data_IF_917228242206
#
_entry.id   IF_917228242206
#
_cell.length_a   1.000
_cell.length_b   1.000
_cell.length_c   1.000
_cell.angle_alpha   90.00
_cell.angle_beta   90.00
_cell.angle_gamma   90.00
#
_symmetry.space_group_name_H-M   'P 1'
#
loop_
_entity.id
_entity.type
_entity.pdbx_description
1 polymer ?
#
# COMPACT_ATOMS: atom_id res chain seq x y z
N UNK A 1 13.79 7.42 -1.22
CA UNK A 1 13.46 6.62 -2.48
C UNK A 1 12.12 8.34 -3.09
N UNK A 2 11.55 8.41 -2.78
CA UNK A 2 10.43 9.69 -3.18
C UNK A 2 11.31 10.74 -4.10
N UNK A 3 12.17 10.93 -3.54
CA UNK A 3 13.54 12.25 -3.84
C UNK A 3 14.11 11.92 -5.11
N UNK A 4 14.58 10.59 -5.24
CA UNK A 4 15.27 10.36 -6.38
C UNK A 4 14.17 9.77 -7.77
N UNK A 5 13.47 9.18 -7.08
CA UNK A 5 12.11 9.24 -7.82
C UNK A 5 11.83 10.48 -8.93
N UNK A 6 11.50 11.63 -8.01
CA UNK A 6 11.43 13.50 -8.31
C UNK A 6 12.39 13.50 -9.52
N UNK A 7 13.51 13.55 -8.66
CA UNK A 7 14.67 13.90 -9.34
C UNK A 7 15.11 13.34 -10.93
N UNK A 8 14.32 11.92 -11.21
CA UNK A 8 14.52 11.38 -12.41
C UNK A 8 12.99 11.27 -12.70
N UNK A 9 11.90 12.32 -12.71
CA UNK A 9 11.09 12.64 -12.96
C UNK A 9 9.80 11.61 -13.21
N UNK A 10 10.28 10.37 -12.40
CA UNK A 10 9.10 9.16 -12.27
C UNK A 10 8.27 9.66 -10.82
N UNK A 11 6.90 9.22 -11.17
CA UNK A 11 5.62 8.72 -10.12
C UNK A 11 6.48 7.82 -8.84
N UNK A 12 6.10 8.69 -7.43
CA UNK A 12 6.69 8.15 -6.17
C UNK A 12 5.94 6.61 -6.76
N UNK A 13 4.57 6.09 -7.08
CA UNK A 13 4.39 4.94 -7.10
C UNK A 13 4.03 4.51 -8.39
N UNK A 14 4.66 3.51 -9.13
CA UNK A 14 4.41 3.07 -10.78
C UNK A 14 3.38 1.74 -10.58
N UNK A 15 3.05 1.50 -9.69
CA UNK A 15 2.46 0.15 -9.77
C UNK A 15 1.04 0.33 -10.28
N UNK A 16 0.67 -1.11 -11.28
CA UNK A 16 -0.79 -0.99 -11.26
C UNK A 16 -1.02 -2.46 -10.62
N UNK A 17 -2.12 -2.10 -9.59
CA UNK A 17 -3.00 -3.01 -8.39
C UNK A 17 -4.16 -3.76 -9.42
N UNK A 18 -4.47 -3.04 -10.77
CA UNK A 18 -5.86 -4.10 -11.41
C UNK A 18 -5.51 -5.24 -11.93
N UNK A 19 -4.22 -5.88 -12.00
CA UNK A 19 -4.08 -7.18 -12.19
C UNK A 19 -4.28 -8.02 -11.25
N UNK A 20 -4.10 -7.60 -10.10
CA UNK A 20 -4.17 -8.15 -8.69
C UNK A 20 -5.70 -8.39 -8.40
N UNK A 21 -6.19 -7.28 -8.65
CA UNK A 21 -7.87 -7.26 -8.37
C UNK A 21 -8.16 -8.26 -9.16
N UNK A 22 -8.16 -8.24 -10.55
CA UNK A 22 -9.00 -9.24 -11.39
C UNK A 22 -8.87 -10.34 -11.18
N UNK A 23 -6.89 -10.80 -10.70
CA UNK A 23 -7.08 -12.27 -9.79
C UNK A 23 -7.86 -12.36 -8.44
N UNK A 24 -8.05 -12.02 -7.92
CA UNK A 24 -8.81 -11.71 -6.41
C UNK A 24 -10.10 -11.98 -7.20
N UNK A 25 -10.85 -11.53 -7.80
CA UNK A 25 -12.14 -11.04 -8.30
C UNK A 25 -12.50 -12.45 -9.20
N UNK A 26 -11.50 -13.20 -9.95
CA UNK A 26 -11.42 -14.15 -10.54
C UNK A 26 -11.52 -15.44 -9.57
N UNK A 27 -10.94 -15.66 -8.64
CA UNK A 27 -11.02 -16.53 -7.09
C UNK A 27 -12.21 -16.42 -6.64
N UNK A 28 -13.02 -15.96 -6.62
CA UNK A 28 -14.31 -15.90 -6.67
C UNK A 28 -14.87 -14.42 -5.22
N UNK A 29 -13.38 -13.95 -4.64
CA UNK A 29 -13.46 -12.85 -3.89
C UNK A 29 -14.35 -11.41 -3.91
N UNK A 30 -14.71 -11.23 -3.21
CA UNK A 30 -15.86 -9.98 -3.12
C UNK A 30 -15.92 -8.96 -1.94
N UNK A 31 -15.35 -9.61 -0.76
CA UNK A 31 -14.92 -9.10 0.21
C UNK A 31 -13.62 -9.33 1.36
N UNK A 32 -12.76 -8.79 1.47
CA UNK A 32 -11.40 -9.11 2.09
C UNK A 32 -10.71 -7.70 2.92
N UNK A 33 -10.39 -8.69 3.76
CA UNK A 33 -9.33 -8.11 4.94
C UNK A 33 -7.72 -7.33 4.39
N UNK A 34 -7.45 -6.29 4.09
CA UNK A 34 -6.57 -5.89 3.52
C UNK A 34 -5.13 -5.34 4.54
N UNK A 35 -4.60 -6.22 4.89
CA UNK A 35 -3.25 -6.33 5.24
C UNK A 35 -2.32 -5.00 4.70
N UNK A 36 -2.22 -3.76 5.46
CA UNK A 36 -1.61 -2.92 4.65
C UNK A 36 -1.75 -1.50 5.65
N UNK A 37 -0.46 -0.80 5.41
CA UNK A 37 0.23 0.00 6.47
C UNK A 37 -0.26 1.31 5.37
N UNK A 38 -0.10 1.30 4.47
CA UNK A 38 -0.38 2.12 3.35
C UNK A 38 -1.84 2.48 2.76
N UNK A 39 -2.69 3.40 3.32
CA UNK A 39 -3.98 3.44 3.12
C UNK A 39 -4.60 4.19 1.99
N UNK A 40 -3.38 4.86 1.39
CA UNK A 40 -3.46 5.62 0.30
C UNK A 40 -3.84 4.37 -1.07
N UNK A 41 -3.09 3.46 -0.83
CA UNK A 41 -2.82 1.96 -1.60
C UNK A 41 -3.95 1.36 -2.26
N UNK A 42 -5.32 1.61 -0.92
CA UNK A 42 -6.45 1.28 -1.39
C UNK A 42 -7.37 1.41 -2.31
N UNK A 43 -7.53 2.83 -2.80
CA UNK A 43 -8.22 3.81 -3.89
C UNK A 43 -8.00 3.16 -5.43
N UNK A 44 -8.96 2.22 -5.75
CA UNK A 44 -9.22 1.81 -7.05
C UNK A 44 -8.90 0.65 -6.89
N UNK A 45 -9.57 -0.28 -5.95
CA UNK A 45 -9.87 -1.70 -5.72
C UNK A 45 -11.63 -1.99 -6.21
N UNK A 46 -12.25 -0.82 -5.51
CA UNK A 46 -13.57 -0.70 -5.64
C UNK A 46 -14.38 -0.66 -7.01
N UNK A 47 -13.08 -0.31 -7.94
CA UNK A 47 -13.49 -0.59 -9.05
C UNK A 47 -13.77 -1.73 -10.42
N UNK A 48 -13.36 -2.85 -9.70
CA UNK A 48 -13.26 -4.10 -9.88
C UNK A 48 -14.20 -5.22 -9.16
N UNK A 49 -15.31 -4.64 -8.67
CA UNK A 49 -16.15 -5.32 -7.80
C UNK A 49 -15.46 -6.12 -6.35
N UNK A 50 -14.73 -5.57 -5.57
CA UNK A 50 -13.94 -5.96 -4.46
C UNK A 50 -13.68 -5.05 -3.31
N UNK A 51 -14.81 -5.47 -2.76
CA UNK A 51 -15.08 -4.57 -1.39
C UNK A 51 -13.73 -4.51 -0.18
N UNK A 52 -13.52 -3.67 0.44
CA UNK A 52 -12.05 -3.88 1.62
C UNK A 52 -12.88 -3.66 2.76
N UNK A 53 -13.67 -4.64 3.18
CA UNK A 53 -13.89 -4.12 4.82
C UNK A 53 -13.09 -4.15 6.00
N UNK A 54 -11.82 -4.21 6.09
CA UNK A 54 -11.13 -3.95 6.99
C UNK A 54 -9.64 -3.40 6.58
N UNK A 55 -9.00 -2.61 7.26
CA UNK A 55 -7.38 -2.37 6.85
C UNK A 55 -7.00 -2.77 8.17
N UNK A 56 -5.69 -4.24 8.27
CA UNK A 56 -5.26 -4.64 8.98
C UNK A 56 -3.74 -4.41 8.65
N UNK A 57 -3.28 -3.31 10.23
CA UNK A 57 -1.84 -2.84 10.05
C UNK A 57 -1.36 -4.44 10.35
N UNK A 58 -0.12 -4.31 9.50
CA UNK A 58 1.19 -5.01 9.46
C UNK A 58 2.38 -4.33 10.59
N UNK A 59 2.14 -5.22 12.06
CA UNK A 59 3.08 -4.66 13.32
C UNK A 59 4.27 -4.83 12.62
N UNK A 60 5.67 -4.60 12.97
CA UNK A 60 6.62 -4.86 13.10
C UNK A 60 7.89 -3.89 13.95
N UNK A 61 8.26 -4.65 14.95
CA UNK A 61 9.32 -3.98 15.28
C UNK A 61 10.24 -3.30 14.89
N UNK A 62 10.66 -1.71 14.87
CA UNK A 62 11.87 -0.98 14.32
C UNK A 62 13.14 -1.84 15.04
N UNK A 63 14.10 -2.13 14.37
CA UNK A 63 15.11 -2.27 15.00
C UNK A 63 16.16 -0.77 14.47
N UNK A 64 17.40 -1.03 15.17
CA UNK A 64 18.62 0.50 15.27
C UNK A 64 18.82 0.75 13.24
N UNK A 65 18.81 -0.27 12.27
CA UNK A 65 18.93 -0.27 10.87
C UNK A 65 18.01 0.15 9.88
N UNK A 66 16.57 -0.09 10.70
CA UNK A 66 15.37 0.54 9.68
C UNK A 66 14.38 1.28 10.49
N UNK A 67 15.01 2.11 11.87
CA UNK A 67 14.13 3.08 12.52
C UNK A 67 13.85 4.42 11.58
N UNK A 68 15.11 4.60 10.86
CA UNK A 68 15.04 5.81 10.72
C UNK A 68 14.38 5.86 8.83
N UNK A 69 13.66 4.40 8.18
CA UNK A 69 13.38 4.21 7.36
C UNK A 69 11.75 3.99 7.79
N UNK A 70 11.69 4.11 8.66
CA UNK A 70 9.86 3.49 9.52
C UNK A 70 9.29 5.13 9.78
N UNK A 71 10.08 5.64 10.08
CA UNK A 71 9.87 7.09 10.89
C UNK A 71 9.47 8.00 9.22
N UNK A 72 10.57 8.04 8.08
CA UNK A 72 9.87 8.55 7.14
C UNK A 72 9.15 7.74 6.20
N UNK A 73 8.45 6.73 6.13
CA UNK A 73 7.11 6.06 5.78
C UNK A 73 6.47 6.71 6.44
N UNK A 74 6.15 6.85 8.30
CA UNK A 74 5.63 7.52 8.82
C UNK A 74 5.21 9.03 8.56
N UNK A 75 5.94 9.69 8.47
CA UNK A 75 6.28 10.94 8.48
C UNK A 75 5.79 11.83 7.00
N UNK A 76 6.36 11.24 5.73
CA UNK A 76 6.30 11.95 4.46
C UNK A 76 5.49 11.02 3.81
N UNK A 77 4.95 9.22 3.84
CA UNK A 77 3.98 8.63 3.08
C UNK A 77 2.73 8.38 3.99
N UNK A 78 2.67 8.91 4.93
CA UNK A 78 1.33 8.41 5.71
C UNK A 78 0.90 6.97 6.13
N UNK A 79 2.38 6.18 6.65
CA UNK A 79 1.90 5.15 6.75
C UNK A 79 1.70 4.88 8.28
N UNK A 80 0.49 4.20 8.41
CA UNK A 80 0.18 3.67 10.11
C UNK A 80 0.98 2.85 10.37
N UNK A 81 1.86 2.66 11.00
CA UNK A 81 2.98 2.16 11.99
C UNK A 81 3.48 2.82 13.58
#
# INVERSE_FOLDING_TARGET
>A
TVEANAKLGYPSDLRDYGLGAQILFDLGVRQFRFLTNNPKKVVGLEGYGLEMIEQVPIRTEANPHNEKYLETKKTKLGHLL
#
